data_IF_486220511869
#
_entry.id   IF_486220511869
#
_cell.length_a   1.000
_cell.length_b   1.000
_cell.length_c   1.000
_cell.angle_alpha   90.00
_cell.angle_beta   90.00
_cell.angle_gamma   90.00
#
_symmetry.space_group_name_H-M   'P 1'
#
loop_
_entity.id
_entity.type
_entity.pdbx_description
1 polymer ?
#
# COMPACT_ATOMS: atom_id res chain seq x y z
N UNK A 1 2.68 -7.36 -7.55
CA UNK A 1 1.67 -6.15 -6.71
C UNK A 1 0.21 -7.05 -6.09
N UNK A 2 -0.39 -6.89 -5.05
CA UNK A 2 -1.22 -7.60 -4.61
C UNK A 2 -2.31 -6.82 -5.26
N UNK A 3 -3.44 -7.53 -5.22
CA UNK A 3 -5.24 -7.04 -6.05
C UNK A 3 -5.54 -5.72 -4.60
N UNK A 4 -6.21 -4.87 -5.00
CA UNK A 4 -7.09 -4.10 -3.77
C UNK A 4 -8.33 -4.57 -3.68
N UNK A 5 -8.93 -4.74 -1.89
CA UNK A 5 -9.68 -5.44 -2.08
C UNK A 5 -10.98 -4.55 -2.56
N UNK A 6 -12.03 -5.04 -1.71
CA UNK A 6 -13.29 -4.51 -2.22
C UNK A 6 -13.66 -3.62 -1.44
N UNK A 7 -13.64 -3.90 -0.08
CA UNK A 7 -14.12 -3.74 1.37
C UNK A 7 -13.31 -2.47 2.04
N UNK A 8 -13.31 -1.23 2.46
CA UNK A 8 -12.61 -0.55 2.87
C UNK A 8 -12.25 -1.15 4.47
N UNK A 9 -10.90 -0.79 4.93
CA UNK A 9 -10.69 -0.86 6.00
C UNK A 9 -11.00 0.25 7.20
N UNK A 10 -11.23 -0.76 8.01
CA UNK A 10 -11.48 0.85 9.06
C UNK A 10 -10.57 1.34 9.79
N UNK A 11 -9.73 1.58 9.53
CA UNK A 11 -8.51 2.29 9.66
C UNK A 11 -8.12 3.87 9.46
N UNK A 12 -7.52 3.89 10.46
CA UNK A 12 -7.26 5.49 10.64
C UNK A 12 -5.74 5.71 10.37
N UNK A 13 -5.30 6.97 10.63
CA UNK A 13 -4.01 7.59 10.53
C UNK A 13 -2.75 6.95 11.67
N UNK A 14 -3.63 6.83 12.77
CA UNK A 14 -3.18 6.19 14.39
C UNK A 14 -2.48 4.87 13.86
N UNK A 15 -3.34 3.80 13.10
CA UNK A 15 -3.79 2.62 12.87
C UNK A 15 -2.76 2.66 12.11
N UNK A 16 -2.36 3.05 10.84
CA UNK A 16 -1.50 2.83 9.60
C UNK A 16 -0.54 2.35 9.87
N UNK A 17 0.50 2.77 10.97
CA UNK A 17 1.78 2.52 11.41
C UNK A 17 1.91 1.04 12.12
N UNK A 18 1.06 0.84 13.10
CA UNK A 18 0.52 -0.35 13.14
C UNK A 18 0.25 -1.87 12.10
N UNK A 19 -0.82 -1.29 11.21
CA UNK A 19 -1.22 -1.60 10.01
C UNK A 19 -0.34 -2.03 9.15
N UNK A 20 1.04 -1.00 8.96
CA UNK A 20 1.70 -1.50 7.66
C UNK A 20 2.86 -2.47 8.35
N UNK A 21 2.88 -2.32 9.63
CA UNK A 21 4.17 -3.06 10.09
C UNK A 21 4.40 -4.31 10.36
N UNK A 22 2.97 -4.93 10.17
CA UNK A 22 2.54 -5.91 9.94
C UNK A 22 2.01 -6.96 8.81
N UNK A 23 1.48 -5.94 7.73
CA UNK A 23 0.70 -5.86 6.26
C UNK A 23 2.04 -5.94 5.41
N UNK A 24 2.68 -5.12 5.73
CA UNK A 24 3.54 -4.35 4.48
C UNK A 24 3.11 -3.95 3.43
N UNK A 25 1.90 -3.94 3.21
CA UNK A 25 1.32 -3.06 2.43
C UNK A 25 -0.38 -2.60 2.05
N UNK A 26 -0.63 -1.33 1.63
CA UNK A 26 -1.81 -0.89 2.01
C UNK A 26 -2.41 0.03 0.59
N UNK A 27 -3.56 0.00 0.33
CA UNK A 27 -4.12 0.80 -0.41
C UNK A 27 -4.51 2.05 -0.36
N UNK A 28 -4.46 3.48 -0.99
CA UNK A 28 -4.65 4.73 -0.36
C UNK A 28 -5.65 5.41 -1.26
N UNK A 29 -6.61 5.23 -1.31
CA UNK A 29 -7.72 6.31 -1.73
C UNK A 29 -7.98 7.81 -1.35
N UNK A 30 -7.27 8.41 -2.28
CA UNK A 30 -7.65 10.23 -2.52
C UNK A 30 -8.58 10.82 -3.23
N UNK A 31 -9.72 10.98 -2.98
CA UNK A 31 -10.68 11.29 -4.15
C UNK A 31 -10.47 10.07 -5.35
N UNK A 32 -10.07 11.09 -6.23
CA UNK A 32 -10.20 10.16 -7.61
C UNK A 32 -9.08 9.27 -7.91
N UNK A 33 -7.83 9.83 -6.95
CA UNK A 33 -6.65 8.85 -7.17
C UNK A 33 -6.62 8.02 -6.61
N UNK A 34 -5.24 6.66 -6.64
CA UNK A 34 -5.30 5.64 -5.66
C UNK A 34 -3.35 5.25 -5.81
N UNK A 35 -3.39 5.31 -4.86
CA UNK A 35 -2.24 4.74 -4.49
C UNK A 35 -1.73 3.82 -3.55
N UNK A 36 -0.33 2.89 -4.04
CA UNK A 36 -0.25 1.68 -3.44
C UNK A 36 1.32 1.86 -2.35
N UNK A 37 1.06 1.61 -1.48
CA UNK A 37 1.80 2.20 0.23
C UNK A 37 2.62 0.39 0.47
N UNK A 38 3.83 0.91 -0.16
CA UNK A 38 4.13 -0.70 0.33
C UNK A 38 5.42 -0.79 0.78
N UNK A 39 6.43 -1.84 1.30
CA UNK A 39 7.63 -1.73 1.63
C UNK A 39 8.60 -2.67 0.14
N UNK A 40 9.82 -2.35 0.33
CA UNK A 40 10.71 -2.66 -0.69
C UNK A 40 11.52 -3.91 0.09
N UNK A 41 10.95 -5.24 0.42
CA UNK A 41 11.64 -6.83 0.97
C UNK A 41 11.95 -5.88 2.50
N UNK A 42 10.87 -5.76 3.44
CA UNK A 42 11.25 -5.00 4.54
C UNK A 42 12.18 -3.80 4.77
N UNK A 43 12.84 -2.98 3.75
CA UNK A 43 14.03 -2.52 3.69
C UNK A 43 14.02 -1.02 3.89
N UNK A 44 12.86 -0.22 3.43
CA UNK A 44 12.68 0.85 2.98
C UNK A 44 11.35 0.73 2.82
N UNK A 45 10.43 1.83 2.32
CA UNK A 45 8.89 2.39 2.40
C UNK A 45 8.97 3.51 0.85
N UNK A 46 7.79 3.11 0.41
CA UNK A 46 7.56 3.91 -0.95
C UNK A 46 6.00 4.27 -1.28
N UNK A 47 5.59 5.42 -1.80
CA UNK A 47 4.02 5.21 -2.43
C UNK A 47 4.38 4.87 -3.57
N UNK A 48 3.36 4.31 -4.23
CA UNK A 48 3.28 4.64 -5.98
C UNK A 48 2.27 5.05 -6.56
N UNK A 49 2.05 5.56 -7.77
CA UNK A 49 1.08 5.61 -8.49
C UNK A 49 0.07 4.67 -8.82
N UNK A 50 -0.96 4.33 -8.57
CA UNK A 50 -1.53 3.26 -9.56
C UNK A 50 -2.37 3.30 -11.10
N UNK A 51 -2.19 4.95 -11.13
CA UNK A 51 -2.60 4.81 -12.27
C UNK A 51 -1.54 5.10 -13.63
N UNK A 52 -0.08 4.81 -13.29
CA UNK A 52 0.78 5.02 -13.81
C UNK A 52 2.16 3.64 -13.67
N UNK A 53 1.82 2.90 -15.29
CA UNK A 53 2.89 2.32 -14.61
C UNK A 53 4.32 2.44 -15.86
N UNK A 54 5.43 1.56 -14.86
CA UNK A 54 6.66 2.32 -15.40
C UNK A 54 7.13 1.08 -16.68
N UNK A 55 8.01 1.16 -17.47
CA UNK A 55 8.75 0.47 -18.44
C UNK A 55 8.64 -0.84 -17.91
N UNK A 56 8.01 -1.67 -16.61
CA UNK A 56 8.49 -3.24 -16.34
C UNK A 56 7.17 -3.04 -16.13
N UNK A 57 5.98 -2.66 -16.27
CA UNK A 57 4.95 -2.96 -15.79
C UNK A 57 3.99 -2.59 -14.44
N UNK A 58 5.16 -2.01 -13.86
CA UNK A 58 4.87 -1.80 -11.79
C UNK A 58 4.49 -0.59 -11.92
N UNK A 59 3.38 -0.37 -10.76
CA UNK A 59 3.27 1.37 -10.40
C UNK A 59 4.40 1.95 -10.20
N UNK A 60 4.07 3.13 -10.46
CA UNK A 60 5.17 4.46 -10.57
C UNK A 60 5.89 4.94 -9.06
N UNK A 61 6.64 4.78 -8.91
CA UNK A 61 7.03 5.70 -7.34
C UNK A 61 6.68 6.75 -7.48
N UNK A 62 5.80 7.70 -6.37
CA UNK A 62 5.63 8.86 -6.26
C UNK A 62 6.15 9.66 -5.12
N UNK A 63 6.93 9.11 -4.31
CA UNK A 63 7.58 9.29 -3.12
C UNK A 63 8.95 9.18 -3.14
N UNK A 64 9.89 9.95 -2.44
CA UNK A 64 11.09 8.83 -1.86
C UNK A 64 10.93 7.64 -1.01
N UNK A 65 12.18 6.82 -1.77
CA UNK A 65 12.36 5.76 -0.90
C UNK A 65 12.98 5.75 0.47
N UNK A 66 12.65 5.80 1.80
CA UNK A 66 13.03 5.93 3.12
C UNK A 66 12.74 4.59 3.98
N UNK A 67 13.79 4.26 4.86
CA UNK A 67 13.74 3.30 5.88
C UNK A 67 13.05 3.16 6.52
N UNK A 68 12.04 4.10 7.26
CA UNK A 68 11.11 3.91 7.94
C UNK A 68 9.94 4.12 7.65
N UNK A 69 8.64 3.67 8.47
CA UNK A 69 7.57 3.88 8.10
C UNK A 69 6.73 5.42 8.72
N UNK A 70 8.04 5.49 9.83
CA UNK A 70 7.67 6.96 10.40
C UNK A 70 7.83 8.14 9.63
N UNK A 71 9.31 8.13 9.17
CA UNK A 71 9.94 8.91 8.01
C UNK A 71 8.96 9.04 7.14
N UNK A 72 8.20 7.56 6.21
CA UNK A 72 7.60 7.93 4.97
C UNK A 72 5.93 8.46 5.54
N UNK A 73 5.40 8.16 6.01
CA UNK A 73 4.27 8.87 6.83
C UNK A 73 4.28 10.77 6.76
N UNK A 74 5.56 11.19 7.51
CA UNK A 74 6.07 12.13 7.65
C UNK A 74 6.33 12.90 6.37
N UNK A 75 6.93 12.52 4.89
CA UNK A 75 7.22 12.77 3.97
C UNK A 75 6.14 13.32 3.09
N UNK A 76 6.66 14.85 2.62
CA UNK A 76 5.37 15.05 1.80
C UNK A 76 5.67 14.30 0.23
N UNK A 77 4.82 14.16 -0.08
CA UNK A 77 4.71 13.39 -1.53
C UNK A 77 2.94 13.04 -2.50
N UNK A 78 2.73 13.71 -1.50
CA UNK A 78 0.62 13.89 -2.00
C UNK A 78 0.50 15.17 -2.41
N UNK A 79 0.85 15.61 -3.27
CA UNK A 79 0.94 17.39 -3.91
C UNK A 79 1.40 18.22 -2.97
N UNK A 80 2.81 17.60 -2.14
CA UNK A 80 3.15 18.29 -1.25
C UNK A 80 2.86 18.31 -0.12
N UNK A 81 2.11 17.46 0.45
CA UNK A 81 1.26 17.29 1.24
C UNK A 81 1.77 15.76 1.76
N UNK A 82 1.95 15.48 3.08
CA UNK A 82 1.87 14.15 4.42
C UNK A 82 0.76 13.44 3.85
N UNK A 83 0.99 11.54 4.42
CA UNK A 83 -0.49 10.88 4.78
C UNK A 83 -1.26 11.57 5.93
N UNK A 84 -0.62 12.44 7.25
CA UNK A 84 -0.89 12.71 7.91
C UNK A 84 -2.10 13.89 7.35
N UNK A 85 -1.63 14.97 6.19
CA UNK A 85 -2.56 16.11 6.21
C UNK A 85 -3.49 15.57 5.48
N UNK A 86 -3.64 14.76 4.75
CA UNK A 86 -4.82 13.94 4.16
C UNK A 86 -5.30 12.72 4.76
N UNK A 87 -5.54 12.62 6.42
CA UNK A 87 -5.70 11.50 6.95
C UNK A 87 -7.35 11.58 6.99
N UNK A 88 -7.79 12.59 6.95
CA UNK A 88 -8.95 12.51 7.19
C UNK A 88 -10.25 12.74 5.81
N UNK A 89 -9.17 12.41 4.63
CA UNK A 89 -9.97 12.34 3.12
C UNK A 89 -9.51 11.62 2.96
N UNK A 90 -8.58 10.62 3.15
CA UNK A 90 -8.64 9.08 2.54
C UNK A 90 -9.19 7.92 2.63
N UNK A 91 -9.20 7.33 1.98
CA UNK A 91 -9.90 5.99 2.22
C UNK A 91 -8.95 4.08 1.88
N UNK A 92 -8.18 3.47 3.27
CA UNK A 92 -7.43 2.77 3.46
C UNK A 92 -8.22 1.42 2.54
N UNK A 93 -7.87 0.58 1.93
CA UNK A 93 -8.11 -0.87 1.34
C UNK A 93 -7.00 -2.05 1.63
N UNK A 94 -7.14 -3.09 2.10
CA UNK A 94 -5.84 -4.02 1.86
C UNK A 94 -5.62 -4.53 0.56
N UNK A 95 -4.62 -4.61 0.78
CA UNK A 95 -3.63 -5.57 -0.46
C UNK A 95 -3.56 -7.16 -0.39
N UNK A 96 -4.44 -7.60 -1.09
CA UNK A 96 -4.59 -8.77 -1.03
C UNK A 96 -3.74 -9.92 -2.19
N UNK A 97 -3.41 -11.02 -1.49
CA UNK A 97 -3.06 -11.97 -3.36
C UNK A 97 -4.44 -12.32 -4.09
N UNK A 98 -3.92 -12.41 -5.09
CA UNK A 98 -5.07 -13.10 -6.16
C UNK A 98 -6.17 -14.32 -5.95
N UNK A 99 -6.97 -14.05 -5.99
CA UNK A 99 -7.73 -15.74 -5.70
C UNK A 99 -6.94 -16.64 -6.02
N UNK A 100 -6.52 -16.96 -7.68
CA UNK A 100 -5.71 -17.99 -8.44
C UNK A 100 -4.47 -17.97 -7.34
N UNK A 101 -3.61 -17.67 -7.16
CA UNK A 101 -2.64 -17.65 -5.94
C UNK A 101 -2.70 -18.58 -4.39
N UNK A 102 -3.94 -18.11 -3.75
CA UNK A 102 -5.02 -18.81 -2.91
C UNK A 102 -5.30 -20.12 -3.02
N UNK A 103 -6.03 -20.09 -4.12
CA UNK A 103 -6.55 -21.34 -4.83
C UNK A 103 -5.27 -22.38 -4.37
N UNK A 104 -4.27 -21.70 -5.15
CA UNK A 104 -2.97 -22.49 -5.62
C UNK A 104 -2.07 -23.29 -4.18
N UNK A 105 -2.04 -22.19 -3.00
CA UNK A 105 -1.77 -22.71 -1.97
C UNK A 105 -2.30 -23.07 -1.36
N UNK A 106 -3.51 -23.42 -1.10
CA UNK A 106 -4.36 -24.12 -0.61
C UNK A 106 -4.74 -25.77 -1.43
N UNK A 107 -4.89 -26.21 -2.50
CA UNK A 107 -4.00 -27.29 -2.77
C UNK A 107 -3.04 -27.94 -2.38
N UNK A 108 -2.27 -26.86 -2.94
CA UNK A 108 -0.77 -27.32 -2.02
C UNK A 108 -0.33 -27.54 -0.64
N UNK A 109 -1.22 -27.11 0.21
CA UNK A 109 -1.29 -27.36 1.79
C UNK A 109 -2.15 -28.59 1.97
N UNK A 110 -3.13 -28.77 0.90
CA UNK A 110 -4.08 -29.83 1.10
C UNK A 110 -3.59 -31.00 0.64
N UNK A 111 -2.14 -31.34 0.09
CA UNK A 111 -1.43 -32.51 -0.43
C UNK A 111 -0.13 -32.60 0.60
N UNK A 112 -0.02 -32.20 1.64
CA UNK A 112 0.85 -32.26 2.70
C UNK A 112 0.89 -32.84 4.07
#
# INVERSE_FOLDING_TARGET
>A
MGVRAEEALDLNYDGLTDYLSHNHSVYMALGDAMYYLTDVNAHYWRAQDTSKLNHKGHYSDCSELVPTIGEFLGLPWVDGRTVADVADEVTFYASTKPRSEVEAEEAAAAEA
#
